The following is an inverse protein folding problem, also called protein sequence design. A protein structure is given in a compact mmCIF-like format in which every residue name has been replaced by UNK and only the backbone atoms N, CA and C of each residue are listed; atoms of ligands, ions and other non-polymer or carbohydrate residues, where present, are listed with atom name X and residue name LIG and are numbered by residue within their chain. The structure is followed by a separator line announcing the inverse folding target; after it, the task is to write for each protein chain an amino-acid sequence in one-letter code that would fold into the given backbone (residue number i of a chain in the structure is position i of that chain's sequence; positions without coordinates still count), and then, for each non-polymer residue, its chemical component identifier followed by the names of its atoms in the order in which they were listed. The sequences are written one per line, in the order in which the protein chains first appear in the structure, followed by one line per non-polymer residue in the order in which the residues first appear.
data_IF_187173019819
#
_entry.id   IF_187173019819
#
_cell.length_a   1.000
_cell.length_b   1.000
_cell.length_c   1.000
_cell.angle_alpha   90.00
_cell.angle_beta   90.00
_cell.angle_gamma   90.00
#
_symmetry.space_group_name_H-M   'P 1'
#
loop_
_entity.id
_entity.type
_entity.pdbx_description
1 polymer ?
#
# COMPACT_ATOMS: atom_id res chain seq x y z
N UNK A 1 4.81 -11.42 4.16
CA UNK A 1 3.62 -12.07 4.75
C UNK A 1 2.74 -12.90 3.44
N UNK A 2 2.76 -14.18 4.19
CA UNK A 2 2.05 -15.37 3.12
C UNK A 2 0.41 -13.96 3.13
N UNK A 3 -0.38 -14.78 2.16
CA UNK A 3 -1.44 -14.33 2.35
C UNK A 3 -2.51 -15.53 3.09
N UNK A 4 -2.58 -16.48 2.86
CA UNK A 4 -3.23 -17.29 4.00
C UNK A 4 -2.22 -18.14 4.71
N UNK A 5 -3.18 -18.58 5.99
CA UNK A 5 -2.04 -19.90 6.99
C UNK A 5 -3.13 -21.18 6.04
N UNK A 6 -1.98 -22.24 6.14
CA UNK A 6 -2.41 -23.70 6.13
C UNK A 6 -2.14 -24.56 7.33
N UNK A 7 -3.23 -24.93 8.02
CA UNK A 7 -3.34 -26.04 9.22
C UNK A 7 -2.50 -27.19 8.47
N UNK A 8 -3.01 -27.70 7.57
CA UNK A 8 -2.72 -28.83 7.03
C UNK A 8 -2.16 -28.88 5.56
N UNK A 9 -1.12 -29.55 5.15
CA UNK A 9 -0.44 -30.06 3.84
C UNK A 9 0.36 -29.12 3.71
N UNK A 10 1.12 -29.49 2.53
CA UNK A 10 2.49 -28.85 2.40
C UNK A 10 1.89 -27.78 0.95
N UNK A 11 1.21 -26.61 1.22
CA UNK A 11 0.63 -26.15 -0.20
C UNK A 11 1.53 -24.47 -0.11
N UNK A 12 1.99 -24.22 -1.12
CA UNK A 12 3.01 -23.51 -1.36
C UNK A 12 1.84 -21.46 -1.56
N UNK A 13 2.19 -21.34 -0.58
CA UNK A 13 0.87 -19.67 -0.21
C UNK A 13 1.99 -18.64 -0.92
N UNK A 14 1.66 -17.83 -1.87
CA UNK A 14 2.27 -16.45 -2.19
C UNK A 14 2.42 -15.66 -0.60
N UNK A 15 3.21 -14.65 -0.80
CA UNK A 15 2.84 -13.79 -0.16
C UNK A 15 2.18 -12.34 -0.98
N UNK A 16 0.85 -12.35 -0.04
CA UNK A 16 0.57 -10.74 -0.16
C UNK A 16 1.09 -9.61 -0.50
N UNK A 17 1.28 -8.63 -1.08
CA UNK A 17 1.67 -7.42 -0.96
C UNK A 17 1.24 -6.71 0.32
N UNK A 18 -0.28 -6.33 -0.17
CA UNK A 18 -1.46 -5.69 0.67
C UNK A 18 -0.99 -6.14 3.03
N UNK A 19 -0.71 -7.63 2.65
CA UNK A 19 -0.67 -8.19 3.59
C UNK A 19 0.85 -8.08 4.56
N UNK A 20 1.47 -7.82 3.61
CA UNK A 20 3.03 -7.38 4.06
C UNK A 20 3.27 -5.93 4.48
N UNK A 21 2.07 -4.81 3.94
CA UNK A 21 2.20 -3.62 4.32
C UNK A 21 1.15 -3.52 5.89
N UNK A 22 -0.09 -4.53 6.01
CA UNK A 22 -0.42 -4.58 7.47
C UNK A 22 0.21 -5.22 8.23
N UNK A 23 0.66 -6.14 7.96
CA UNK A 23 2.07 -6.97 9.28
C UNK A 23 3.00 -6.07 9.10
N UNK A 24 3.25 -4.93 8.53
CA UNK A 24 4.44 -3.65 9.45
C UNK A 24 3.61 -3.09 10.29
N UNK A 25 2.65 -2.71 9.85
CA UNK A 25 1.55 -1.75 11.03
C UNK A 25 1.61 -3.02 12.36
N UNK A 26 1.36 -4.50 12.20
CA UNK A 26 1.00 -5.46 13.30
C UNK A 26 2.21 -5.48 13.76
N UNK A 27 3.90 -5.45 13.00
CA UNK A 27 5.06 -5.43 13.86
C UNK A 27 5.48 -3.95 15.04
N UNK A 28 4.66 -3.08 14.17
CA UNK A 28 4.55 -1.83 15.36
C UNK A 28 3.81 -2.06 16.51
N UNK A 29 2.37 -2.52 16.17
CA UNK A 29 1.21 -3.35 17.89
C UNK A 29 2.21 -4.03 18.36
N UNK A 30 2.58 -4.77 17.97
CA UNK A 30 3.17 -6.06 18.88
C UNK A 30 4.47 -5.68 19.68
N UNK A 31 5.35 -4.64 19.29
CA UNK A 31 5.95 -3.41 19.85
C UNK A 31 5.68 -2.79 20.92
N UNK A 32 4.70 -1.97 20.81
CA UNK A 32 3.88 -1.05 21.60
C UNK A 32 3.47 -1.95 22.84
N UNK A 33 2.35 -3.64 22.61
CA UNK A 33 2.53 -4.21 23.79
C UNK A 33 3.01 -4.75 24.24
N UNK A 34 4.49 -4.91 23.78
CA UNK A 34 5.34 -6.03 24.45
C UNK A 34 5.19 -7.45 23.92
N UNK A 35 4.61 -7.56 22.98
CA UNK A 35 4.58 -9.11 22.31
C UNK A 35 5.49 -9.49 20.95
N UNK A 36 6.14 -8.36 20.92
CA UNK A 36 7.22 -8.33 19.88
C UNK A 36 8.49 -7.69 19.97
N UNK A 37 9.69 -8.47 20.76
CA UNK A 37 11.18 -7.54 21.22
C UNK A 37 12.04 -7.14 19.66
N UNK A 38 11.81 -7.80 18.82
CA UNK A 38 12.18 -7.73 17.64
C UNK A 38 11.65 -7.16 16.42
N UNK A 39 10.42 -6.47 16.76
CA UNK A 39 9.59 -5.73 16.16
C UNK A 39 10.47 -4.64 14.64
N UNK A 40 11.36 -4.13 15.22
CA UNK A 40 11.97 -3.18 14.59
C UNK A 40 13.91 -4.16 13.34
N UNK A 41 13.31 -4.95 14.01
CA UNK A 41 14.38 -5.63 12.64
C UNK A 41 13.77 -6.85 11.75
N UNK A 42 13.04 -6.79 12.74
CA UNK A 42 11.61 -7.95 11.51
C UNK A 42 11.22 -6.80 10.40
N UNK A 43 10.86 -5.59 10.79
CA UNK A 43 9.95 -4.40 10.17
C UNK A 43 11.05 -3.98 8.93
N UNK A 44 12.72 -3.87 9.62
CA UNK A 44 13.86 -3.45 8.66
C UNK A 44 13.93 -4.80 7.82
N UNK A 45 14.10 -6.21 8.04
CA UNK A 45 14.09 -7.09 7.06
C UNK A 45 13.31 -6.71 6.24
N UNK A 46 11.64 -7.28 6.68
CA UNK A 46 10.49 -7.12 5.40
C UNK A 46 10.70 -5.99 4.30
N UNK A 47 11.29 -4.70 5.19
CA UNK A 47 11.50 -3.41 4.02
C UNK A 47 12.95 -3.77 3.16
N UNK A 48 13.31 -4.13 3.71
CA UNK A 48 15.02 -4.88 2.53
C UNK A 48 13.97 -5.45 1.68
N UNK A 49 13.35 -6.57 2.15
CA UNK A 49 12.63 -7.18 1.55
C UNK A 49 12.49 -6.48 0.16
N UNK A 50 11.55 -5.87 0.23
CA UNK A 50 10.83 -5.25 -0.73
C UNK A 50 11.20 -3.80 -1.42
N UNK A 51 12.33 -3.73 -1.17
CA UNK A 51 13.10 -2.61 -1.81
C UNK A 51 13.92 -3.22 -2.44
N UNK A 52 14.41 -5.09 -2.97
CA UNK A 52 15.37 -5.61 -3.62
C UNK A 52 16.58 -5.12 -2.89
N UNK A 53 17.19 -5.15 -1.74
CA UNK A 53 17.92 -4.85 -1.01
C UNK A 53 18.47 -6.35 -0.67
N UNK A 54 17.67 -7.48 -0.63
CA UNK A 54 17.92 -9.08 -0.30
C UNK A 54 18.71 -9.92 -1.53
N UNK A 55 19.47 -10.83 -1.44
CA UNK A 55 20.16 -10.92 -2.20
C UNK A 55 19.34 -12.57 -2.69
N UNK A 56 19.10 -12.97 -3.79
CA UNK A 56 18.00 -13.75 -4.51
C UNK A 56 16.56 -13.12 -4.23
N UNK A 57 16.14 -12.05 -3.49
CA UNK A 57 14.59 -11.72 -3.41
C UNK A 57 14.39 -10.74 -4.62
N UNK A 58 14.14 -10.76 -5.96
CA UNK A 58 13.34 -9.57 -6.46
C UNK A 58 11.87 -9.27 -6.66
N UNK A 59 11.32 -8.27 -5.69
CA UNK A 59 10.18 -8.62 -5.63
C UNK A 59 9.38 -7.70 -7.09
N UNK A 60 8.68 -8.36 -7.77
CA UNK A 60 7.97 -8.79 -9.24
C UNK A 60 7.08 -7.32 -9.16
N UNK A 61 7.17 -6.08 -10.23
CA UNK A 61 6.88 -4.93 -10.13
C UNK A 61 6.31 -4.79 -11.49
N UNK A 62 5.78 -3.78 -12.11
CA UNK A 62 5.92 -2.94 -13.18
C UNK A 62 6.76 -1.96 -13.38
N UNK A 63 7.70 -2.21 -13.99
CA UNK A 63 9.35 -1.54 -14.48
C UNK A 63 9.06 -0.08 -14.90
N UNK A 64 8.20 0.48 -15.43
CA UNK A 64 8.01 1.85 -15.74
C UNK A 64 7.16 2.70 -14.63
N UNK A 65 6.50 1.17 -13.66
CA UNK A 65 5.50 2.78 -12.94
C UNK A 65 6.32 2.12 -11.15
N UNK A 66 6.65 0.83 -11.00
CA UNK A 66 7.34 0.87 -9.71
C UNK A 66 5.46 -0.11 -8.80
N UNK A 67 4.42 -0.70 -9.99
CA UNK A 67 3.50 -0.52 -8.62
C UNK A 67 4.19 -2.75 -8.84
N UNK A 68 3.24 -3.10 -7.70
CA UNK A 68 4.09 -4.47 -7.44
C UNK A 68 3.14 -5.34 -7.69
N UNK A 69 3.38 -6.57 -8.44
CA UNK A 69 2.41 -7.49 -8.94
C UNK A 69 1.73 -7.86 -7.41
N UNK A 70 0.41 -8.10 -7.43
CA UNK A 70 -0.79 -8.12 -6.07
C UNK A 70 0.28 -9.78 -5.06
N UNK A 71 0.21 -10.90 -5.86
CA UNK A 71 1.08 -11.76 -5.25
C UNK A 71 2.53 -12.02 -5.82
N UNK A 72 3.22 -12.32 -4.82
CA UNK A 72 5.18 -13.27 -4.99
C UNK A 72 5.20 -14.31 -4.12
N UNK A 73 6.56 -14.75 -5.10
CA UNK A 73 6.63 -15.99 -4.18
C UNK A 73 7.81 -15.44 -3.11
N UNK A 74 7.42 -16.51 -2.10
CA UNK A 74 7.95 -15.77 -1.14
C UNK A 74 9.76 -15.87 -0.66
N UNK A 75 9.97 -16.29 -1.58
CA UNK A 75 11.97 -17.00 -1.54
C UNK A 75 12.45 -16.07 -2.65
N UNK A 76 11.97 -15.59 -3.61
CA UNK A 76 12.81 -15.37 -4.93
C UNK A 76 12.07 -14.09 -5.04
N UNK A 77 10.45 -13.49 -4.87
CA UNK A 77 10.07 -11.91 -5.36
C UNK A 77 9.30 -12.22 -6.71
N UNK A 78 9.16 -13.66 -7.60
CA UNK A 78 8.69 -13.61 -8.43
C UNK A 78 7.55 -13.60 -8.55
N UNK A 79 6.57 -13.49 -9.28
CA UNK A 79 5.06 -12.79 -9.94
C UNK A 79 4.93 -14.30 -9.36
N UNK A 80 3.67 -14.62 -8.71
CA UNK A 80 2.73 -15.43 -8.33
C UNK A 80 1.53 -15.54 -9.63
N UNK A 81 1.58 -16.67 -9.53
CA UNK A 81 0.48 -17.14 -10.95
C UNK A 81 0.33 -15.86 -12.08
N UNK A 82 -0.93 -15.27 -12.57
CA UNK A 82 -0.85 -14.30 -13.16
C UNK A 82 -1.66 -13.00 -12.41
N UNK A 83 -1.00 -12.81 -11.23
CA UNK A 83 -1.56 -11.76 -10.68
C UNK A 83 -0.99 -10.61 -11.52
N UNK A 84 -2.11 -9.69 -11.03
CA UNK A 84 -1.88 -7.87 -11.89
C UNK A 84 -0.79 -7.05 -10.62
N UNK A 85 -0.26 -6.40 -11.51
CA UNK A 85 0.26 -4.99 -10.48
C UNK A 85 -0.84 -4.54 -9.85
N UNK A 86 -0.69 -4.26 -8.65
CA UNK A 86 -2.15 -3.99 -7.83
C UNK A 86 -1.38 -2.61 -7.68
N UNK A 87 -2.54 -1.64 -7.75
CA UNK A 87 -2.68 -0.17 -7.48
C UNK A 87 -2.83 0.09 -5.76
N UNK A 88 -4.24 -0.62 -5.19
CA UNK A 88 -4.13 -0.53 -3.83
C UNK A 88 -3.43 -1.43 -2.85
N UNK A 89 -2.46 -2.78 -3.34
CA UNK A 89 -1.97 -3.32 -2.81
C UNK A 89 -0.40 -2.61 -2.20
N UNK A 90 -0.21 -2.31 -3.59
CA UNK A 90 0.89 -1.27 -3.20
C UNK A 90 0.83 -0.03 -2.53
N UNK A 91 -0.46 0.35 -2.49
CA UNK A 91 -0.91 1.81 -1.51
C UNK A 91 -0.68 1.07 -0.15
N UNK A 92 -1.15 -0.15 0.14
CA UNK A 92 -1.60 -0.58 1.56
C UNK A 92 0.27 -1.06 1.57
N UNK A 93 0.68 -1.55 1.12
CA UNK A 93 2.76 -1.91 1.28
C UNK A 93 3.47 -0.52 1.75
N UNK A 94 3.04 0.72 1.14
CA UNK A 94 3.99 1.98 1.06
C UNK A 94 3.01 2.53 2.25
N UNK A 95 2.14 2.29 2.50
CA UNK A 95 1.31 2.95 3.95
C UNK A 95 2.31 2.44 5.49
N UNK A 96 1.95 0.88 5.03
CA UNK A 96 2.64 0.26 6.19
C UNK A 96 4.38 0.55 6.76
N UNK A 97 5.06 0.62 5.58
CA UNK A 97 6.45 1.33 5.55
C UNK A 97 6.74 2.64 5.89
N UNK A 98 5.51 3.77 5.81
CA UNK A 98 5.43 5.34 6.15
C UNK A 98 5.36 4.70 7.33
N UNK A 99 3.84 3.79 7.96
CA UNK A 99 3.77 4.00 9.35
C UNK A 99 4.54 3.27 9.86
N UNK A 100 5.56 2.47 9.96
CA UNK A 100 6.53 1.78 10.73
C UNK A 100 7.66 2.72 10.81
N UNK A 101 7.88 3.96 9.78
CA UNK A 101 9.09 4.62 9.51
C UNK A 101 8.68 5.39 10.93
N UNK A 102 7.76 6.43 11.14
CA UNK A 102 6.78 6.97 11.95
C UNK A 102 7.07 6.96 13.41
N UNK A 103 7.06 4.90 13.51
CA UNK A 103 6.70 4.65 14.85
C UNK A 103 7.80 4.08 15.56
N UNK A 104 8.77 4.20 14.67
CA UNK A 104 9.71 3.48 14.82
C UNK A 104 11.29 4.63 14.89
N UNK A 105 10.89 6.28 15.19
CA UNK A 105 11.38 7.24 14.69
C UNK A 105 12.78 7.16 14.94
N UNK A 106 13.26 7.47 14.48
CA UNK A 106 15.57 7.61 14.63
C UNK A 106 16.17 6.18 13.82
N UNK A 107 15.48 5.32 13.74
CA UNK A 107 15.88 4.15 12.73
C UNK A 107 16.15 4.23 11.01
N UNK A 108 17.30 4.85 11.23
CA UNK A 108 18.11 5.41 10.12
C UNK A 108 17.79 4.14 8.66
N UNK A 109 17.59 2.90 9.00
CA UNK A 109 17.34 2.10 7.75
C UNK A 109 16.06 1.95 7.50
N UNK A 110 15.00 1.92 8.48
CA UNK A 110 13.39 2.05 8.15
C UNK A 110 13.45 2.92 7.53
N UNK A 111 13.55 4.47 7.60
CA UNK A 111 13.46 5.75 7.13
C UNK A 111 13.35 5.92 5.58
N UNK A 112 14.51 5.36 5.57
CA UNK A 112 15.73 5.37 3.96
C UNK A 112 15.06 4.04 3.48
N UNK A 113 14.51 3.03 3.98
CA UNK A 113 13.74 1.90 2.90
C UNK A 113 12.65 2.14 2.68
N UNK A 114 11.98 3.13 4.14
CA UNK A 114 10.34 3.46 3.61
C UNK A 114 10.21 4.82 2.32
N UNK A 115 10.90 5.83 2.55
CA UNK A 115 11.31 7.02 1.59
C UNK A 115 11.96 5.94 0.00
N UNK A 116 12.26 4.86 0.15
CA UNK A 116 12.98 4.14 -1.11
C UNK A 116 11.50 3.98 -1.88
N UNK A 117 10.99 2.77 -0.88
CA UNK A 117 9.36 2.20 -1.50
C UNK A 117 8.66 3.72 -2.28
N UNK A 118 7.98 4.33 -1.48
CA UNK A 118 7.68 5.50 -1.96
C UNK A 118 7.78 6.41 -2.96
N UNK A 119 9.44 6.48 -2.70
CA UNK A 119 9.94 7.27 -4.74
C UNK A 119 9.48 6.05 -5.47
N UNK A 120 9.84 5.10 -5.62
CA UNK A 120 9.85 3.99 -6.07
C UNK A 120 8.50 4.06 -7.25
N UNK A 121 7.85 4.34 -6.75
CA UNK A 121 6.64 4.43 -7.37
C UNK A 121 5.86 5.30 -7.50
N UNK A 122 5.58 5.37 -9.38
CA UNK A 122 4.68 6.58 -9.96
C UNK A 122 3.35 6.73 -9.54
N UNK A 123 3.05 7.52 -8.71
CA UNK A 123 1.56 7.13 -8.18
C UNK A 123 0.87 8.02 -9.03
N UNK A 124 1.03 8.98 -10.17
CA UNK A 124 -0.06 9.35 -10.93
C UNK A 124 -0.19 8.75 -12.07
N UNK A 125 0.51 7.76 -12.10
CA UNK A 125 0.11 6.22 -13.44
C UNK A 125 -1.10 5.38 -12.87
N UNK A 126 -1.46 5.81 -11.56
CA UNK A 126 -2.59 5.07 -11.13
C UNK A 126 -3.73 6.27 -10.97
N UNK A 127 -3.65 7.18 -11.32
CA UNK A 127 -5.02 8.19 -11.39
C UNK A 127 -5.37 8.32 -12.79
N UNK A 128 -7.11 8.20 -12.96
CA UNK A 128 -7.56 7.72 -14.59
C UNK A 128 -7.99 9.12 -14.68
N UNK A 129 -8.84 9.80 -13.75
CA UNK A 129 -9.27 11.25 -14.10
C UNK A 129 -9.38 12.13 -12.83
N UNK A 130 -8.65 13.07 -12.58
CA UNK A 130 -8.40 13.92 -11.00
C UNK A 130 -9.34 14.88 -10.79
N UNK A 131 -10.31 14.85 -11.57
CA UNK A 131 -11.63 15.46 -11.89
C UNK A 131 -12.65 14.78 -11.15
N UNK A 132 -12.82 13.70 -11.41
CA UNK A 132 -13.61 12.78 -11.16
C UNK A 132 -13.38 11.97 -10.09
N UNK A 133 -12.20 11.90 -9.22
CA UNK A 133 -11.76 11.41 -8.37
C UNK A 133 -11.09 9.84 -8.78
N UNK A 134 -11.84 9.76 -10.09
CA UNK A 134 -11.22 8.02 -10.27
C UNK A 134 -9.57 7.50 -10.64
N UNK A 135 -9.14 6.23 -10.11
CA UNK A 135 -8.37 5.60 -9.83
C UNK A 135 -8.55 4.46 -10.55
N UNK A 136 -6.85 4.26 -11.64
CA UNK A 136 -6.91 2.71 -11.57
C UNK A 136 -6.81 1.77 -10.63
N UNK A 137 -7.57 0.39 -11.25
CA UNK A 137 -7.19 -0.50 -10.32
C UNK A 137 -6.18 -0.96 -10.14
N UNK A 138 -5.70 -1.46 -11.68
CA UNK A 138 -4.63 -1.78 -11.83
C UNK A 138 -3.57 -1.74 -12.94
N UNK A 139 -2.46 -1.73 -13.11
CA UNK A 139 -1.17 -1.75 -14.01
C UNK A 139 -0.85 -2.45 -14.69
N UNK A 140 -1.23 -2.13 -16.27
CA UNK A 140 -0.61 -3.59 -17.10
C UNK A 140 0.21 -2.23 -18.43
N UNK A 141 1.46 -2.99 -18.52
CA UNK A 141 2.90 -2.62 -18.99
C UNK A 141 3.10 -0.82 -19.00
N UNK A 142 3.02 -0.34 -18.11
CA UNK A 142 3.12 0.93 -17.42
C UNK A 142 1.93 1.66 -17.70
N UNK A 143 0.82 1.23 -18.25
CA UNK A 143 -0.26 1.70 -18.38
C UNK A 143 -1.52 1.61 -17.22
N UNK A 144 -2.34 2.37 -16.57
CA UNK A 144 -3.71 2.04 -15.97
C UNK A 144 -4.67 1.42 -16.62
N UNK A 145 -5.28 0.57 -15.78
CA UNK A 145 -6.78 -0.36 -16.57
C UNK A 145 -7.56 -0.64 -15.11
N UNK A 146 -8.48 0.02 -15.90
CA UNK A 146 -10.35 -0.50 -14.77
C UNK A 146 -10.19 0.40 -13.87
N UNK A 147 -10.75 1.94 -14.49
CA UNK A 147 -11.04 2.60 -13.69
C UNK A 147 -12.53 2.86 -12.77
N UNK A 148 -12.02 3.38 -11.39
CA UNK A 148 -12.74 2.93 -10.04
C UNK A 148 -13.47 4.51 -9.83
N UNK A 149 -14.47 4.56 -9.35
CA UNK A 149 -14.74 5.56 -8.99
C UNK A 149 -14.35 6.01 -7.51
N UNK A 150 -14.41 7.55 -6.96
CA UNK A 150 -14.26 7.81 -5.92
C UNK A 150 -14.77 7.17 -4.73
N UNK A 151 -14.52 7.23 -3.70
CA UNK A 151 -14.86 7.01 -1.73
C UNK A 151 -14.98 5.63 -2.16
N UNK A 152 -13.59 4.91 -2.27
CA UNK A 152 -13.70 3.31 -1.41
C UNK A 152 -11.83 3.30 -1.03
N UNK A 153 -12.13 2.14 -0.50
CA UNK A 153 -10.58 1.41 -0.06
C UNK A 153 -9.45 2.72 -1.14
N UNK A 154 -9.24 2.92 -2.58
CA UNK A 154 -8.16 3.69 -3.18
C UNK A 154 -8.88 4.69 -2.50
N UNK A 155 -9.17 5.21 -1.92
CA UNK A 155 -8.71 6.75 -1.25
C UNK A 155 -7.75 6.81 -1.07
N UNK A 156 -6.64 5.85 -0.01
CA UNK A 156 -5.50 5.82 0.08
C UNK A 156 -4.19 6.22 -0.72
N UNK A 157 -4.63 4.88 -2.71
CA UNK A 157 -3.98 5.82 -3.32
C UNK A 157 -3.91 7.44 -3.62
N UNK A 158 -5.24 7.64 -3.57
CA UNK A 158 -5.44 9.16 -3.60
C UNK A 158 -4.67 10.31 -3.11
N UNK A 159 -4.31 9.71 -1.48
CA UNK A 159 -3.71 10.49 0.05
C UNK A 159 -2.09 10.09 -0.88
N UNK A 160 -1.62 9.16 -0.89
CA UNK A 160 -0.15 8.27 -1.17
C UNK A 160 0.04 9.37 -2.20
N UNK A 161 -0.44 9.54 -3.15
CA UNK A 161 -0.46 10.68 -4.73
C UNK A 161 -0.34 11.84 -4.37
N UNK A 162 -1.17 12.87 -3.73
CA UNK A 162 -1.11 14.25 -3.26
C UNK A 162 -0.46 14.53 -3.07
N UNK A 163 1.54 13.91 -3.06
CA UNK A 163 2.45 15.21 -3.33
C UNK A 163 2.59 15.13 -4.59
N UNK A 164 1.62 14.67 -5.58
CA UNK A 164 2.61 14.97 -6.79
C UNK A 164 1.37 15.92 -7.50
N UNK A 165 2.08 16.51 -9.04
CA UNK A 165 0.76 17.81 -9.14
C UNK A 165 -0.64 17.24 -9.82
N UNK A 166 -1.06 16.20 -10.15
CA UNK A 166 -1.79 15.69 -10.26
C UNK A 166 -2.32 14.39 -9.36
N UNK A 167 -2.12 14.65 -8.11
CA UNK A 167 -2.58 13.73 -6.90
C UNK A 167 -3.02 14.94 -6.16
N UNK A 168 -2.57 15.85 -6.30
CA UNK A 168 -2.99 16.79 -5.41
C UNK A 168 -4.11 17.67 -6.12
N UNK A 169 -3.75 18.15 -6.96
CA UNK A 169 -5.12 18.15 -7.62
C UNK A 169 -6.66 17.24 -7.18
N UNK A 170 -6.54 15.85 -7.73
CA UNK A 170 -7.59 15.18 -6.98
C UNK A 170 -7.81 15.21 -5.63
N UNK A 171 -6.24 15.20 -4.99
CA UNK A 171 -7.11 15.08 -3.42
C UNK A 171 -7.91 16.78 -3.15
N UNK A 172 -7.39 17.42 -3.60
CA UNK A 172 -8.59 18.94 -3.49
C UNK A 172 -9.75 18.91 -4.16
N UNK A 173 -9.79 18.13 -5.44
CA UNK A 173 -11.15 18.26 -5.84
C UNK A 173 -11.92 16.78 -5.27
N UNK A 174 -11.51 16.14 -4.56
CA UNK A 174 -12.45 14.80 -4.26
C UNK A 174 -12.15 14.36 -2.84
N UNK A 175 -11.24 14.40 -2.05
CA UNK A 175 -11.26 14.19 -0.66
C UNK A 175 -10.48 14.90 -0.01
N UNK A 176 -10.61 16.34 -0.12
CA UNK A 176 -10.41 17.55 0.87
C UNK A 176 -11.28 17.49 1.96
N UNK A 177 -11.42 17.70 3.41
CA UNK A 177 -12.64 18.08 4.20
C UNK A 177 -13.57 18.77 3.65
N UNK A 178 -13.29 19.82 2.91
CA UNK A 178 -14.49 20.76 2.59
C UNK A 178 -15.34 20.09 1.76
N UNK A 179 -14.93 18.89 0.46
CA UNK A 179 -15.38 18.56 -0.33
C UNK A 179 -16.52 17.76 0.48
N UNK A 180 -16.04 17.01 1.44
CA UNK A 180 -16.34 15.61 2.25
C UNK A 180 -17.24 16.15 2.55
N UNK A 181 -17.26 16.89 3.84
CA UNK A 181 -18.81 17.87 4.11
C UNK A 181 -19.77 17.85 3.30
N UNK A 182 -19.73 18.04 1.84
CA UNK A 182 -20.78 18.38 0.95
C UNK A 182 -21.12 16.74 0.51
N UNK A 183 -21.10 15.97 1.09
CA UNK A 183 -21.15 14.70 0.77
C UNK A 183 -22.25 14.31 1.65
N UNK A 184 -23.27 13.25 0.79
CA UNK A 184 -24.60 12.94 2.13
C UNK A 184 -24.21 12.14 3.31
N UNK A 185 -24.44 12.48 4.30
CA UNK A 185 -23.87 11.58 5.54
C UNK A 185 -25.08 11.22 6.15
N UNK A 186 -24.94 9.90 6.72
CA UNK A 186 -25.80 8.80 7.82
C UNK A 186 -25.28 9.33 9.07
N UNK A 187 -26.16 9.54 10.28
CA UNK A 187 -26.01 9.42 11.22
C UNK A 187 -25.61 8.14 12.10
N UNK A 188 -24.91 7.60 12.44
CA UNK A 188 -24.88 6.27 13.17
C UNK A 188 -24.52 6.16 14.25
N UNK A 189 -24.60 7.44 15.49
CA UNK A 189 -24.77 7.21 16.65
C UNK A 189 -24.68 9.07 17.06
N UNK A 190 -24.16 9.46 18.27
CA UNK A 190 -23.93 10.48 18.53
C UNK A 190 -22.78 10.98 18.50
N UNK A 191 -22.76 12.23 17.21
CA UNK A 191 -21.60 12.77 16.71
C UNK A 191 -20.82 12.16 16.05
N UNK A 192 -21.08 10.90 15.48
CA UNK A 192 -20.78 10.30 14.15
C UNK A 192 -21.66 10.17 13.40
N UNK A 193 -20.90 10.03 11.87
CA UNK A 193 -21.31 10.07 10.97
C UNK A 193 -20.84 9.32 9.76
N UNK A 194 -20.97 8.54 9.23
CA UNK A 194 -20.69 7.82 8.13
C UNK A 194 -21.31 8.67 6.75
N UNK A 195 -20.13 8.53 5.12
CA UNK A 195 -20.68 8.90 4.12
C UNK A 195 -21.25 8.35 3.03
N UNK A 196 -22.30 8.51 2.94
CA UNK A 196 -23.48 7.48 2.31
C UNK A 196 -23.43 7.83 0.75
N UNK A 197 -23.16 7.23 -0.18
CA UNK A 197 -23.68 7.38 -1.69
C UNK A 197 -24.51 7.08 -2.32
#
# INVERSE_FOLDING_TARGET
YRDAYVTEGKEELPSSIAATGVGLIALAIGDYEGWESKASEKAALTLRAMAGELPGLEPAKDQQTGFFAHFIDVETGARFWNSENSTIDTALLVSGALFVKEYFQGHREIARLAAKLYHSVRWEAAIADSMKGEVYLKIEKGRGVDPLAPYNEYSLLAYLARCTPTGSKLWQQVYSPERLHLLPQQLVGPGRSIICE
#
